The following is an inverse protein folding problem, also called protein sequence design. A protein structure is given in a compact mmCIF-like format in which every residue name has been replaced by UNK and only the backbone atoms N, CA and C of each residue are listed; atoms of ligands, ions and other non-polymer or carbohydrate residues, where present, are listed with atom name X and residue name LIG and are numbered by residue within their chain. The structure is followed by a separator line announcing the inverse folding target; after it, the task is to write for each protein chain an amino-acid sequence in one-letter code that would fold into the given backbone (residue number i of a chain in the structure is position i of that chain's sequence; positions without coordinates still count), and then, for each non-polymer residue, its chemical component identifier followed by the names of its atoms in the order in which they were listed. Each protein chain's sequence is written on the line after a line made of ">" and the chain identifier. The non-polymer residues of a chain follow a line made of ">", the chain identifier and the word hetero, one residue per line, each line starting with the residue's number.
data_IF_436075967587
#
_entry.id   IF_436075967587
#
_cell.length_a   1.000
_cell.length_b   1.000
_cell.length_c   1.000
_cell.angle_alpha   90.00
_cell.angle_beta   90.00
_cell.angle_gamma   90.00
#
_symmetry.space_group_name_H-M   'P 1'
#
loop_
_entity.id
_entity.type
_entity.pdbx_description
1 polymer ?
#
# COMPACT_ATOMS: atom_id res chain seq x y z
N UNK A 1 17.25 15.34 -7.26
CA UNK A 1 16.83 14.02 -6.93
C UNK A 1 17.10 14.10 -5.22
N UNK A 2 15.84 14.69 -4.44
CA UNK A 2 16.45 14.92 -2.83
C UNK A 2 16.59 13.61 -2.24
N UNK A 3 17.58 13.06 -1.81
CA UNK A 3 18.04 12.04 -0.86
C UNK A 3 16.99 12.75 0.46
N UNK A 4 15.75 12.04 0.86
CA UNK A 4 15.02 12.27 1.88
C UNK A 4 15.82 11.44 3.03
N UNK A 5 16.47 11.88 4.23
CA UNK A 5 17.12 10.97 5.21
C UNK A 5 15.92 10.07 5.43
N UNK A 6 16.54 9.00 5.54
CA UNK A 6 15.95 7.51 6.44
C UNK A 6 15.02 7.68 7.36
N UNK A 7 15.04 9.12 8.03
CA UNK A 7 14.22 9.29 9.52
C UNK A 7 12.86 10.44 9.75
N UNK A 8 12.42 10.39 8.07
CA UNK A 8 10.82 10.97 8.00
C UNK A 8 9.89 10.37 7.82
N UNK A 9 10.15 8.68 7.13
CA UNK A 9 9.27 7.80 6.93
C UNK A 9 8.79 7.01 7.33
N UNK A 10 7.45 7.53 8.04
CA UNK A 10 7.01 6.24 9.38
C UNK A 10 5.39 6.16 9.25
N UNK A 11 4.90 6.71 8.67
CA UNK A 11 2.78 6.47 8.79
C UNK A 11 2.78 5.02 8.50
N UNK A 12 3.47 4.21 7.54
CA UNK A 12 3.68 2.77 6.96
C UNK A 12 4.19 1.64 7.59
N UNK A 13 5.18 2.33 8.29
CA UNK A 13 5.86 0.97 9.14
C UNK A 13 5.20 -0.13 9.53
N UNK A 14 4.41 0.38 10.44
CA UNK A 14 3.50 -0.65 10.66
C UNK A 14 2.58 -2.24 9.97
N UNK A 15 2.83 -1.91 8.44
CA UNK A 15 3.20 -3.01 7.38
C UNK A 15 4.12 -3.61 7.43
N UNK A 16 5.32 -2.98 8.02
CA UNK A 16 6.19 -4.04 8.21
C UNK A 16 6.98 -4.88 9.12
N UNK A 17 5.87 -4.42 10.56
CA UNK A 17 6.04 -4.91 11.98
C UNK A 17 6.90 -6.03 12.17
N UNK A 18 6.05 -7.22 11.93
CA UNK A 18 6.61 -8.42 12.59
C UNK A 18 7.15 -9.36 11.30
N UNK A 19 7.83 -8.58 10.71
CA UNK A 19 8.42 -8.81 9.13
C UNK A 19 10.00 -9.53 9.47
N UNK A 20 9.97 -11.00 9.45
CA UNK A 20 11.41 -11.75 10.10
C UNK A 20 12.71 -11.49 8.80
N UNK A 21 13.15 -10.47 8.73
CA UNK A 21 13.76 -9.98 7.99
C UNK A 21 15.37 -10.56 7.67
N UNK A 22 15.09 -11.90 8.54
CA UNK A 22 16.70 -13.16 8.58
C UNK A 22 16.00 -14.38 7.82
N UNK A 23 14.70 -14.87 7.72
CA UNK A 23 14.24 -15.88 7.06
C UNK A 23 13.59 -15.17 5.41
N UNK A 24 13.23 -13.85 5.56
CA UNK A 24 12.31 -13.64 4.77
C UNK A 24 13.47 -13.26 2.88
N UNK A 25 12.94 -13.88 1.64
CA UNK A 25 13.84 -13.85 0.78
C UNK A 25 14.43 -11.84 0.42
N UNK A 26 15.26 -12.04 0.34
CA UNK A 26 15.79 -10.51 0.18
C UNK A 26 15.09 -9.47 -1.29
N UNK A 27 14.11 -10.30 -2.28
CA UNK A 27 13.47 -9.96 -3.24
C UNK A 27 12.11 -9.75 -2.49
N UNK A 28 11.55 -10.00 -1.82
CA UNK A 28 10.40 -9.60 -1.02
C UNK A 28 10.70 -8.78 -0.24
N UNK A 29 11.43 -9.18 0.92
CA UNK A 29 12.43 -7.66 1.80
C UNK A 29 12.36 -6.32 0.63
N UNK A 30 12.98 -6.41 -0.06
CA UNK A 30 12.65 -4.69 -1.00
C UNK A 30 11.65 -4.25 -2.18
N UNK A 31 10.91 -5.81 -1.99
CA UNK A 31 9.46 -5.28 -2.74
C UNK A 31 8.64 -4.55 -1.65
N UNK A 32 8.31 -5.12 -0.13
CA UNK A 32 8.02 -4.79 1.42
C UNK A 32 8.29 -2.99 1.78
N UNK A 33 9.37 -3.27 1.59
CA UNK A 33 10.64 -1.98 1.92
C UNK A 33 9.66 -0.61 0.81
N UNK A 34 9.87 -1.17 -0.09
CA UNK A 34 9.23 -0.69 -1.25
C UNK A 34 8.28 0.51 -1.27
N UNK A 35 7.28 -0.67 -1.35
CA UNK A 35 5.94 -0.60 -0.92
C UNK A 35 5.09 0.30 -0.05
N UNK A 36 6.13 0.01 1.31
CA UNK A 36 5.94 1.12 2.18
C UNK A 36 6.01 2.39 2.40
N UNK A 37 7.32 2.59 1.64
CA UNK A 37 8.11 3.78 1.18
C UNK A 37 7.16 4.71 0.35
N UNK A 38 6.76 3.79 -0.85
CA UNK A 38 5.87 4.73 -1.97
C UNK A 38 4.61 4.88 -1.75
N UNK A 39 4.21 4.30 -0.41
CA UNK A 39 2.59 4.80 0.29
C UNK A 39 2.97 5.93 0.93
N UNK A 40 4.49 6.33 1.86
CA UNK A 40 4.76 7.51 2.55
C UNK A 40 4.16 8.29 1.74
N UNK A 41 5.34 8.16 0.40
CA UNK A 41 5.51 9.43 -0.52
C UNK A 41 4.42 10.22 -1.15
N UNK A 42 3.29 8.94 -1.16
CA UNK A 42 2.04 9.62 -1.69
C UNK A 42 1.04 10.23 -0.90
N UNK A 43 0.93 9.72 0.53
CA UNK A 43 0.47 10.47 2.03
C UNK A 43 1.05 11.95 2.06
N UNK A 44 2.23 11.52 2.33
CA UNK A 44 2.88 12.95 3.05
C UNK A 44 3.28 14.09 1.67
N UNK A 45 3.49 14.20 0.20
CA UNK A 45 3.45 15.01 -0.43
C UNK A 45 2.26 14.26 -1.70
N UNK A 46 0.70 14.18 -1.80
CA UNK A 46 0.06 13.69 -2.54
C UNK A 46 0.46 15.03 -3.40
N UNK A 47 0.97 14.48 -4.77
CA UNK A 47 1.18 14.85 -6.04
C UNK A 47 0.82 13.43 -6.88
N UNK A 48 -0.09 13.85 -8.03
CA UNK A 48 0.34 12.84 -9.19
C UNK A 48 1.09 11.75 -9.74
N UNK A 49 2.11 12.45 -9.45
CA UNK A 49 3.57 12.06 -9.79
C UNK A 49 4.18 10.67 -8.97
N UNK A 50 3.76 11.08 -7.59
CA UNK A 50 3.60 9.61 -6.55
C UNK A 50 2.51 8.83 -6.79
N UNK A 51 1.21 8.64 -6.99
CA UNK A 51 -0.15 7.74 -7.32
C UNK A 51 0.67 6.99 -8.42
N UNK A 52 1.38 7.59 -9.92
CA UNK A 52 2.07 7.24 -10.60
C UNK A 52 3.24 6.30 -10.30
N UNK A 53 4.38 6.62 -9.60
CA UNK A 53 5.51 6.72 -9.02
C UNK A 53 5.14 4.94 -8.32
N UNK A 54 4.05 4.89 -7.52
CA UNK A 54 4.03 3.89 -6.76
C UNK A 54 3.78 2.19 -7.90
N UNK A 55 2.72 2.84 -8.44
CA UNK A 55 2.59 1.55 -10.02
C UNK A 55 3.76 1.45 -10.81
N UNK A 56 4.88 2.24 -11.19
CA UNK A 56 5.82 2.33 -12.11
C UNK A 56 6.90 1.36 -11.24
N UNK A 57 6.90 1.67 -10.19
CA UNK A 57 8.22 1.11 -8.88
C UNK A 57 7.78 0.21 -8.28
N UNK A 58 6.37 -0.63 -7.92
CA UNK A 58 6.30 -1.98 -7.97
C UNK A 58 7.15 -3.26 -8.48
N UNK A 59 7.61 -3.62 -8.46
CA UNK A 59 8.48 -4.59 -9.23
C UNK A 59 7.74 -5.59 -9.65
N UNK A 60 8.05 -6.61 -10.43
CA UNK A 60 7.47 -7.69 -10.88
C UNK A 60 7.22 -8.88 -10.25
N UNK A 61 8.52 -8.69 -9.00
CA UNK A 61 8.42 -9.48 -7.43
C UNK A 61 7.74 -9.35 -6.45
N UNK A 62 7.02 -7.78 -6.67
CA UNK A 62 5.87 -7.29 -5.64
C UNK A 62 4.65 -8.09 -6.45
N UNK A 63 4.51 -7.97 -7.46
CA UNK A 63 3.40 -8.84 -8.57
C UNK A 63 3.10 -9.91 -8.08
N UNK A 64 4.16 -10.79 -7.99
CA UNK A 64 4.42 -12.27 -8.20
C UNK A 64 4.08 -12.50 -6.35
N UNK A 65 3.73 -11.72 -5.58
CA UNK A 65 3.28 -11.39 -3.94
C UNK A 65 2.04 -12.13 -3.82
N UNK A 66 1.29 -10.25 -4.70
CA UNK A 66 -0.37 -10.22 -5.04
C UNK A 66 -0.53 -11.19 -5.50
N UNK A 67 -0.30 -11.75 -6.63
CA UNK A 67 -0.48 -12.79 -7.52
C UNK A 67 -1.09 -14.00 -6.12
N UNK A 68 0.12 -14.69 -5.50
CA UNK A 68 0.24 -15.18 -4.44
C UNK A 68 -0.83 -14.91 -3.21
N UNK A 69 -1.31 -14.19 -3.12
CA UNK A 69 -2.39 -13.38 -2.14
C UNK A 69 -1.61 -13.56 -0.96
N UNK A 70 0.03 -12.80 -1.14
CA UNK A 70 0.85 -12.40 -0.06
C UNK A 70 -0.04 -11.83 1.04
N UNK A 71 -0.46 -12.42 2.21
CA UNK A 71 -1.12 -10.77 3.04
C UNK A 71 -0.24 -9.75 3.10
N UNK A 72 0.90 -9.25 3.28
CA UNK A 72 1.45 -8.24 3.49
C UNK A 72 1.67 -7.29 2.38
N UNK A 73 2.10 -7.99 0.95
CA UNK A 73 1.93 -7.16 -0.23
C UNK A 73 0.26 -6.76 -0.56
N UNK A 74 -0.85 -7.70 -0.06
CA UNK A 74 -2.08 -7.19 -0.45
C UNK A 74 -2.14 -5.96 0.64
N UNK A 75 -1.89 -6.12 1.91
CA UNK A 75 -2.09 -4.91 2.81
C UNK A 75 -1.73 -3.82 2.33
N UNK A 76 -0.28 -3.92 1.54
CA UNK A 76 0.15 -2.20 1.20
C UNK A 76 -0.65 -1.91 0.20
N UNK A 77 -1.31 -3.08 -0.95
CA UNK A 77 -1.98 -2.47 -2.47
C UNK A 77 -3.30 -2.14 -1.29
N UNK A 78 -4.10 -2.56 -0.08
CA UNK A 78 -5.28 -1.59 0.16
C UNK A 78 -5.12 -0.59 0.79
N UNK A 79 -3.97 -0.38 1.27
CA UNK A 79 -3.27 1.24 2.07
C UNK A 79 -3.26 2.20 0.40
N UNK A 80 -2.76 1.28 -0.54
CA UNK A 80 -2.41 2.46 -1.97
C UNK A 80 -3.93 2.77 -2.29
N UNK A 81 -5.11 1.75 -2.31
CA UNK A 81 -6.36 1.62 -2.60
C UNK A 81 -7.17 3.04 -2.00
N UNK A 82 -6.82 2.67 -0.28
CA UNK A 82 -7.64 4.01 0.10
C UNK A 82 -6.78 5.36 0.17
N UNK A 83 -5.53 5.57 -0.32
CA UNK A 83 -4.86 6.62 -0.98
C UNK A 83 -5.64 7.25 -2.45
N UNK A 84 -5.64 6.19 -2.93
CA UNK A 84 -6.19 6.98 -4.51
C UNK A 84 -7.88 7.07 -3.87
N UNK A 85 -8.87 6.40 -3.00
CA UNK A 85 -9.99 7.21 -3.31
C UNK A 85 -10.05 8.59 -1.85
N UNK A 86 -8.81 8.64 -1.02
CA UNK A 86 -8.85 9.56 -0.23
C UNK A 86 -8.55 10.98 -0.71
N UNK A 87 -7.47 10.95 -1.83
CA UNK A 87 -6.79 11.93 -2.21
C UNK A 87 -7.21 12.54 -3.18
N UNK A 88 -7.94 13.41 -3.35
CA UNK A 88 -8.36 14.26 -4.62
C UNK A 88 -6.99 15.01 -6.06
N UNK A 89 -6.79 14.21 -6.36
CA UNK A 89 -5.32 14.34 -6.92
C UNK A 89 -5.23 14.57 -8.25
N UNK A 90 -6.20 13.70 -8.91
CA UNK A 90 -6.77 13.47 -10.56
C UNK A 90 -8.03 12.77 -10.77
N UNK A 91 -8.92 13.65 -11.70
CA UNK A 91 -10.21 13.65 -11.88
C UNK A 91 -9.72 12.44 -12.81
N UNK A 92 -9.03 12.12 -13.74
CA UNK A 92 -8.91 10.71 -14.99
C UNK A 92 -8.37 9.51 -14.85
N UNK A 93 -8.16 9.74 -13.13
CA UNK A 93 -7.30 7.97 -12.69
C UNK A 93 -8.57 7.24 -12.31
N UNK A 94 -8.60 6.38 -12.12
CA UNK A 94 -9.94 5.47 -12.06
C UNK A 94 -10.00 5.24 -10.56
N UNK A 95 -10.81 5.38 -9.61
CA UNK A 95 -11.07 5.41 -8.00
C UNK A 95 -10.97 4.20 -8.11
N UNK A 96 -10.53 3.04 -6.79
CA UNK A 96 -11.04 2.32 -6.48
C UNK A 96 -12.40 2.34 -5.90
N UNK A 97 -13.49 1.46 -6.45
CA UNK A 97 -14.83 1.20 -5.46
C UNK A 97 -14.58 0.40 -4.31
N UNK A 98 -15.66 0.92 -3.22
CA UNK A 98 -16.17 -0.56 -1.86
C UNK A 98 -16.06 -1.51 -2.37
N UNK A 99 -16.27 -2.16 -3.82
CA UNK A 99 -16.53 -3.31 -3.92
C UNK A 99 -14.44 -4.38 -4.34
N UNK A 100 -13.96 -3.04 -4.82
CA UNK A 100 -12.59 -3.51 -5.22
C UNK A 100 -11.85 -3.96 -4.03
N UNK A 101 -12.27 -3.03 -3.16
CA UNK A 101 -11.72 -3.12 -2.11
C UNK A 101 -12.25 -4.13 -1.11
N UNK A 102 -13.35 -4.20 -1.16
CA UNK A 102 -13.92 -5.92 -0.35
C UNK A 102 -13.68 -7.00 -0.92
N UNK A 103 -13.34 -7.12 -2.59
CA UNK A 103 -12.08 -8.50 -3.02
C UNK A 103 -11.05 -8.67 -2.19
N UNK A 104 -10.39 -7.41 -2.35
CA UNK A 104 -9.17 -7.50 -1.49
C UNK A 104 -8.98 -7.57 -0.47
N UNK A 105 -10.16 -7.42 0.82
CA UNK A 105 -10.16 -7.51 2.64
C UNK A 105 -10.71 -9.03 2.56
N UNK A 106 -11.26 -10.07 1.33
CA UNK A 106 -11.92 -11.22 1.34
C UNK A 106 -10.76 -12.08 1.28
N UNK A 107 -9.45 -11.63 0.63
CA UNK A 107 -8.38 -12.63 0.32
C UNK A 107 -7.29 -12.40 1.57
N UNK A 108 -7.81 -11.63 2.19
CA UNK A 108 -6.50 -11.64 3.23
C UNK A 108 -7.33 -12.24 4.78
N UNK A 109 -6.09 -13.08 5.18
CA UNK A 109 -6.47 -13.66 6.75
C UNK A 109 -6.77 -13.20 7.68
N UNK A 110 -7.57 -13.25 8.46
CA UNK A 110 -8.34 -12.88 9.46
C UNK A 110 -7.69 -11.75 10.70
N UNK A 111 -6.34 -12.67 10.76
CA UNK A 111 -5.02 -11.90 11.53
C UNK A 111 -4.62 -10.66 10.87
N UNK A 112 -4.45 -10.51 9.76
CA UNK A 112 -4.00 -9.51 8.98
C UNK A 112 -5.51 -8.18 9.07
N UNK A 113 -6.84 -8.34 9.28
CA UNK A 113 -7.37 -7.46 9.13
C UNK A 113 -7.37 -6.05 10.09
N UNK A 114 -7.31 -6.72 11.08
CA UNK A 114 -7.20 -5.52 12.28
C UNK A 114 -5.89 -4.60 11.40
N UNK A 115 -4.84 -4.68 11.05
CA UNK A 115 -4.09 -3.62 10.05
C UNK A 115 -4.23 -2.95 9.54
N UNK A 116 -5.61 -3.71 8.42
CA UNK A 116 -6.27 -2.51 7.77
C UNK A 116 -7.95 -1.70 8.31
N UNK A 117 -7.67 -1.55 9.44
CA UNK A 117 -9.16 -0.83 10.48
C UNK A 117 -8.94 0.70 10.23
N UNK A 118 -7.82 0.76 9.74
CA UNK A 118 -7.26 2.29 9.40
C UNK A 118 -8.37 2.54 7.70
N UNK A 119 -7.77 1.61 6.56
CA UNK A 119 -8.07 1.89 5.42
C UNK A 119 -9.71 1.50 5.34
N UNK A 120 -10.57 0.64 6.41
CA UNK A 120 -11.62 0.10 6.24
C UNK A 120 -12.68 1.88 6.70
N UNK A 121 -12.16 2.26 8.07
CA UNK A 121 -12.80 3.27 7.86
C UNK A 121 -12.83 4.69 7.08
N UNK A 122 -11.72 4.93 6.62
CA UNK A 122 -11.76 6.02 5.06
C UNK A 122 -12.53 5.36 4.08
N UNK A 123 -12.88 4.34 3.55
CA UNK A 123 -13.76 3.66 2.91
C UNK A 123 -14.85 3.52 3.09
N UNK A 124 -15.82 3.71 4.02
CA UNK A 124 -16.87 3.79 5.25
C UNK A 124 -16.90 4.88 5.05
N UNK A 125 -16.45 6.14 5.15
CA UNK A 125 -16.61 7.46 5.06
C UNK A 125 -16.84 8.28 3.58
N UNK A 126 -16.11 7.80 2.58
CA UNK A 126 -16.04 8.39 1.35
C UNK A 126 -17.48 7.53 0.84
N UNK A 127 -18.47 8.52 0.23
CA UNK A 127 -19.45 7.90 -0.31
C UNK A 127 -18.63 7.39 -2.16
N UNK A 128 -19.66 6.28 -2.89
CA UNK A 128 -18.91 6.24 -3.92
C UNK A 128 -19.21 6.76 -4.97
#
# INVERSE_FOLDING_TARGET
>A
MACLSEEAQHRFDFLLEDLDRETTDAKSLFAYDRGAKYLWFSYDAPDFDYVLKFSAKIGPEFVELIVNNDPRALTIVGYFFMLMKTTDIVDWLPRPTKKEFNVLMSKLPEEWKPRMAWAVREFENCSD
#
